data_IF_234874429900
#
_entry.id   IF_234874429900
#
_cell.length_a   1.000
_cell.length_b   1.000
_cell.length_c   1.000
_cell.angle_alpha   90.00
_cell.angle_beta   90.00
_cell.angle_gamma   90.00
#
_symmetry.space_group_name_H-M   'P 1'
#
loop_
_entity.id
_entity.type
_entity.pdbx_description
1 polymer ?
#
# COMPACT_ATOMS: atom_id res chain seq x y z
N UNK A 1 -31.44 2.84 65.49
CA UNK A 1 -31.50 4.52 65.84
C UNK A 1 -30.69 4.86 64.89
N UNK A 2 -30.76 5.38 63.54
CA UNK A 2 -31.59 7.04 64.02
C UNK A 2 -30.25 8.09 64.05
N UNK A 3 -29.64 8.47 62.83
CA UNK A 3 -30.10 9.56 62.13
C UNK A 3 -29.22 9.69 60.72
N UNK A 4 -29.71 9.37 59.40
CA UNK A 4 -30.40 10.65 58.58
C UNK A 4 -29.87 11.60 58.78
N UNK A 5 -29.23 12.45 57.88
CA UNK A 5 -29.37 13.16 56.96
C UNK A 5 -28.31 14.52 56.33
N UNK A 6 -28.69 14.39 54.88
CA UNK A 6 -28.02 15.64 53.74
C UNK A 6 -26.79 16.53 54.04
N UNK A 7 -26.46 16.01 52.76
CA UNK A 7 -25.61 16.99 51.99
C UNK A 7 -25.65 17.39 50.02
N UNK A 8 -26.47 17.53 49.90
CA UNK A 8 -26.48 18.77 48.59
C UNK A 8 -26.12 18.15 47.86
N UNK A 9 -26.41 17.59 46.27
CA UNK A 9 -26.41 18.04 45.05
C UNK A 9 -25.44 19.23 44.62
N UNK A 10 -24.32 18.83 44.18
CA UNK A 10 -23.29 19.74 43.37
C UNK A 10 -23.82 19.53 41.97
N UNK A 11 -24.31 20.21 41.00
CA UNK A 11 -24.81 20.18 39.64
C UNK A 11 -23.45 20.44 39.12
N UNK A 12 -23.08 19.84 38.24
CA UNK A 12 -21.54 20.05 37.32
C UNK A 12 -22.30 20.50 35.93
N UNK A 13 -22.23 21.84 35.48
CA UNK A 13 -22.88 22.08 34.21
C UNK A 13 -22.05 21.77 33.14
N UNK A 14 -22.59 20.69 32.30
CA UNK A 14 -21.48 20.17 31.21
C UNK A 14 -21.40 21.61 30.24
N UNK A 15 -20.16 21.66 29.68
CA UNK A 15 -19.51 22.87 28.85
C UNK A 15 -19.94 22.71 27.86
N UNK A 16 -21.64 23.37 27.21
CA UNK A 16 -21.40 23.67 25.77
C UNK A 16 -21.01 23.94 24.67
N UNK A 17 -19.83 23.32 23.97
CA UNK A 17 -19.65 23.51 23.01
C UNK A 17 -20.50 23.85 21.60
N UNK A 18 -21.11 25.03 21.68
CA UNK A 18 -21.85 25.43 20.04
C UNK A 18 -21.26 25.14 19.25
N UNK A 19 -22.03 24.11 17.83
CA UNK A 19 -20.81 23.84 16.84
C UNK A 19 -21.64 24.79 16.21
N UNK A 20 -21.20 25.76 15.86
CA UNK A 20 -21.26 26.86 14.67
C UNK A 20 -22.00 25.79 13.58
N UNK A 21 -22.45 25.69 12.81
CA UNK A 21 -22.90 25.72 11.48
C UNK A 21 -21.89 26.34 10.43
N UNK A 22 -20.89 25.68 9.98
CA UNK A 22 -20.01 26.02 8.99
C UNK A 22 -20.71 26.58 7.44
N UNK A 23 -21.96 26.81 7.44
CA UNK A 23 -22.78 26.39 6.11
C UNK A 23 -23.30 27.97 5.82
N UNK A 24 -22.91 28.98 7.05
CA UNK A 24 -23.71 30.35 6.50
C UNK A 24 -22.53 31.02 6.26
N UNK A 25 -20.85 30.73 5.62
CA UNK A 25 -20.37 31.87 5.12
C UNK A 25 -20.28 31.73 3.83
N UNK A 26 -20.83 31.03 2.75
CA UNK A 26 -20.79 31.37 1.69
C UNK A 26 -22.03 32.01 0.67
N UNK A 27 -22.55 33.19 1.90
CA UNK A 27 -23.83 33.66 1.14
C UNK A 27 -23.65 35.27 1.12
N UNK A 28 -22.50 35.56 1.21
CA UNK A 28 -22.41 37.34 1.04
C UNK A 28 -21.36 37.61 0.22
N UNK A 29 -21.81 38.03 -1.11
CA UNK A 29 -21.85 39.00 -1.91
C UNK A 29 -22.06 38.44 -3.93
N UNK A 30 -23.40 38.40 -3.64
CA UNK A 30 -23.77 38.20 -5.02
C UNK A 30 -25.24 39.33 -4.99
N UNK A 31 -25.13 41.07 -5.08
CA UNK A 31 -25.71 41.72 -5.06
C UNK A 31 -26.80 41.62 -6.19
N UNK A 32 -27.99 40.96 -6.64
CA UNK A 32 -28.71 40.98 -7.41
C UNK A 32 -29.75 41.72 -7.29
N UNK A 33 -30.07 43.11 -7.57
CA UNK A 33 -31.18 44.08 -7.78
C UNK A 33 -32.50 43.50 -9.27
N UNK A 34 -33.59 43.89 -8.89
CA UNK A 34 -34.50 42.98 -9.46
C UNK A 34 -35.08 44.39 -10.57
N UNK A 35 -35.56 43.83 -11.73
CA UNK A 35 -36.53 44.50 -12.85
C UNK A 35 -36.23 45.73 -13.15
N UNK A 36 -35.79 45.76 -14.30
CA UNK A 36 -37.24 46.51 -15.55
C UNK A 36 -37.02 45.86 -16.71
N UNK A 37 -37.90 46.11 -17.12
CA UNK A 37 -39.00 44.98 -18.14
C UNK A 37 -39.20 46.40 -19.19
N UNK A 38 -38.59 46.11 -20.53
CA UNK A 38 -38.51 47.23 -21.58
C UNK A 38 -38.05 46.37 -22.87
N UNK A 39 -39.19 46.54 -23.85
CA UNK A 39 -39.16 45.73 -25.39
C UNK A 39 -37.85 46.02 -25.93
N UNK A 40 -37.71 45.16 -27.16
CA UNK A 40 -37.49 44.65 -28.36
C UNK A 40 -36.06 46.50 -28.90
N UNK A 41 -35.41 45.42 -29.29
CA UNK A 41 -35.31 45.50 -30.90
C UNK A 41 -33.88 44.52 -31.37
N UNK A 42 -34.03 43.82 -32.41
CA UNK A 42 -32.84 42.96 -33.24
C UNK A 42 -31.36 43.73 -33.29
N UNK A 43 -30.80 43.34 -33.33
CA UNK A 43 -29.49 42.54 -34.41
C UNK A 43 -28.23 42.16 -34.05
N UNK A 44 -27.79 41.12 -34.31
CA UNK A 44 -26.42 40.93 -35.16
C UNK A 44 -25.44 39.87 -33.77
N UNK A 45 -25.11 38.67 -34.47
CA UNK A 45 -23.80 38.45 -33.54
C UNK A 45 -22.73 38.68 -33.70
N UNK A 46 -22.23 38.39 -32.46
CA UNK A 46 -21.02 38.66 -32.27
C UNK A 46 -20.48 37.64 -30.94
N UNK A 47 -19.92 36.44 -31.62
CA UNK A 47 -19.05 35.60 -30.31
C UNK A 47 -17.93 36.33 -29.78
N UNK A 48 -17.96 36.86 -28.86
CA UNK A 48 -17.10 37.39 -27.57
C UNK A 48 -16.38 36.10 -26.85
N UNK A 49 -15.32 35.63 -27.02
CA UNK A 49 -14.81 34.80 -25.87
C UNK A 49 -14.14 35.64 -24.98
N UNK A 50 -14.72 35.43 -23.98
CA UNK A 50 -14.41 36.38 -22.56
C UNK A 50 -12.75 35.50 -22.18
N UNK A 51 -12.04 35.53 -23.09
CA UNK A 51 -10.50 35.33 -22.47
C UNK A 51 -10.25 35.45 -21.11
N UNK A 52 -9.66 35.32 -20.08
CA UNK A 52 -9.92 35.39 -18.57
C UNK A 52 -8.48 35.67 -18.93
N UNK A 53 -7.86 37.11 -19.03
CA UNK A 53 -6.65 37.74 -19.26
C UNK A 53 -5.93 37.59 -17.50
N UNK A 54 -5.23 36.33 -17.61
CA UNK A 54 -4.71 35.74 -16.46
C UNK A 54 -3.27 36.74 -15.92
N UNK A 55 -4.31 37.49 -14.78
CA UNK A 55 -3.15 39.36 -14.75
C UNK A 55 -1.47 38.86 -15.40
N UNK A 56 -1.28 39.42 -16.07
CA UNK A 56 0.54 39.27 -16.79
C UNK A 56 1.49 39.54 -15.72
N UNK A 57 1.25 40.27 -14.85
CA UNK A 57 2.13 40.98 -13.71
C UNK A 57 2.32 39.83 -12.65
N UNK A 58 1.39 38.54 -12.02
CA UNK A 58 1.61 37.56 -11.36
C UNK A 58 2.27 36.85 -12.18
N UNK A 59 2.21 36.35 -13.23
CA UNK A 59 2.51 35.59 -13.99
C UNK A 59 4.33 35.64 -14.14
N UNK A 60 4.48 36.81 -14.57
CA UNK A 60 5.78 37.44 -14.05
C UNK A 60 6.48 37.24 -13.16
N UNK A 61 5.56 37.25 -12.14
CA UNK A 61 6.52 37.48 -10.36
C UNK A 61 6.56 35.91 -9.89
N UNK A 62 5.58 35.02 -10.72
CA UNK A 62 6.01 33.66 -10.79
C UNK A 62 6.92 33.27 -11.22
N UNK A 63 7.43 33.63 -12.48
CA UNK A 63 8.74 33.35 -12.97
C UNK A 63 9.82 33.46 -12.35
N UNK A 64 10.03 34.77 -11.82
CA UNK A 64 11.12 35.30 -10.78
C UNK A 64 11.61 34.48 -9.68
N UNK A 65 10.09 33.84 -9.21
CA UNK A 65 10.34 33.15 -7.87
C UNK A 65 10.80 31.46 -8.61
N UNK A 66 10.08 30.93 -9.28
CA UNK A 66 10.60 30.02 -9.70
C UNK A 66 12.21 29.69 -10.21
N UNK A 67 13.00 30.63 -10.92
CA UNK A 67 14.38 31.19 -11.65
C UNK A 67 15.29 31.79 -10.37
N UNK A 68 14.81 32.19 -8.80
CA UNK A 68 15.38 32.21 -7.97
C UNK A 68 15.60 30.78 -7.13
N UNK A 69 14.61 30.02 -7.01
CA UNK A 69 14.00 28.49 -6.05
C UNK A 69 14.98 27.60 -7.32
N UNK A 70 15.37 27.89 -8.47
CA UNK A 70 16.57 26.96 -9.21
C UNK A 70 17.53 27.40 -9.43
N UNK A 71 17.88 28.90 -8.83
CA UNK A 71 19.37 29.15 -8.62
C UNK A 71 19.90 28.53 -7.32
N UNK A 72 18.75 28.66 -6.34
CA UNK A 72 19.23 28.27 -4.95
C UNK A 72 19.67 27.02 -4.48
N UNK A 73 18.40 26.02 -5.47
CA UNK A 73 18.33 24.92 -5.12
C UNK A 73 18.67 23.37 -6.42
N UNK A 74 19.25 24.15 -7.30
CA UNK A 74 19.45 23.59 -8.66
C UNK A 74 18.22 23.59 -9.76
N UNK A 75 18.44 23.15 -10.79
CA UNK A 75 17.64 23.22 -11.70
C UNK A 75 16.09 21.49 -11.37
N UNK A 76 15.01 21.82 -11.57
CA UNK A 76 13.80 20.70 -11.37
C UNK A 76 13.63 20.73 -9.45
N UNK A 77 14.23 21.92 -8.86
CA UNK A 77 13.63 22.09 -7.55
C UNK A 77 12.26 22.77 -7.35
N UNK A 78 11.89 22.76 -8.18
CA UNK A 78 10.41 23.07 -8.69
C UNK A 78 9.92 22.82 -9.82
N UNK A 79 9.07 22.33 -10.01
CA UNK A 79 8.07 22.42 -11.60
C UNK A 79 6.82 22.51 -11.28
N UNK A 80 6.08 23.45 -13.10
CA UNK A 80 4.86 23.10 -13.22
C UNK A 80 4.54 22.02 -13.79
N UNK A 81 3.38 21.28 -12.51
CA UNK A 81 2.89 19.79 -13.25
C UNK A 81 1.41 20.41 -14.24
N UNK A 82 2.46 20.43 -15.64
CA UNK A 82 1.91 20.67 -17.11
C UNK A 82 0.83 19.60 -17.48
N UNK A 83 0.54 20.12 -18.79
CA UNK A 83 -0.33 18.95 -19.72
C UNK A 83 0.68 17.69 -20.06
N UNK A 84 2.70 18.11 -20.01
CA UNK A 84 3.86 17.61 -20.39
C UNK A 84 4.15 16.73 -19.42
N UNK A 85 3.64 16.75 -18.29
CA UNK A 85 4.04 16.16 -17.22
C UNK A 85 3.65 14.59 -17.42
N UNK A 86 3.67 14.10 -18.02
CA UNK A 86 2.90 12.72 -18.19
C UNK A 86 3.48 12.13 -17.18
N UNK A 87 2.57 11.69 -16.04
CA UNK A 87 3.07 11.16 -14.94
C UNK A 87 3.64 9.22 -15.53
N UNK A 88 4.99 9.73 -15.72
CA UNK A 88 5.14 8.56 -16.58
C UNK A 88 5.05 7.41 -15.45
N UNK A 89 4.74 6.36 -16.17
CA UNK A 89 4.38 4.85 -15.74
C UNK A 89 5.64 4.48 -14.74
N UNK A 90 5.15 4.55 -13.23
CA UNK A 90 5.35 4.64 -11.76
C UNK A 90 6.26 3.29 -11.32
N UNK A 91 7.69 2.84 -12.09
CA UNK A 91 8.28 1.96 -11.76
C UNK A 91 7.74 0.86 -10.62
N UNK A 92 7.43 -0.46 -10.82
CA UNK A 92 6.70 -1.44 -9.98
C UNK A 92 7.82 -2.75 -10.04
N UNK A 93 7.73 -3.36 -9.11
CA UNK A 93 7.56 -4.93 -8.26
C UNK A 93 6.68 -5.85 -8.03
N UNK A 94 6.47 -6.35 -8.59
CA UNK A 94 5.25 -7.22 -8.82
C UNK A 94 4.88 -8.18 -7.80
N UNK A 95 4.10 -8.82 -6.93
CA UNK A 95 4.24 -8.76 -5.51
C UNK A 95 3.94 -10.72 -5.69
N UNK A 96 4.07 -10.93 -6.80
CA UNK A 96 3.54 -12.21 -7.32
C UNK A 96 1.91 -13.41 -7.05
N UNK A 97 1.31 -12.29 -7.00
CA UNK A 97 0.19 -12.28 -7.16
C UNK A 97 -0.23 -11.39 -8.22
N UNK A 98 -1.29 -11.55 -8.90
CA UNK A 98 -1.65 -10.84 -9.77
C UNK A 98 -3.03 -10.01 -9.39
N UNK A 99 -3.86 -11.05 -8.79
CA UNK A 99 -5.31 -10.23 -8.21
C UNK A 99 -4.49 -8.96 -7.03
N UNK A 100 -3.34 -8.86 -6.51
CA UNK A 100 -3.11 -8.26 -5.31
C UNK A 100 -2.04 -7.18 -6.43
N UNK A 101 -1.77 -7.59 -7.29
CA UNK A 101 -0.79 -6.49 -8.47
C UNK A 101 -1.55 -5.29 -9.27
N UNK A 102 -3.14 -5.78 -9.48
CA UNK A 102 -4.76 -5.68 -10.24
C UNK A 102 -5.16 -4.87 -9.03
N UNK A 103 -5.56 -4.95 -7.82
CA UNK A 103 -5.84 -4.38 -7.02
C UNK A 103 -4.68 -3.20 -6.41
N UNK A 104 -3.82 -3.27 -6.57
CA UNK A 104 -2.69 -2.22 -6.10
C UNK A 104 -2.88 -0.78 -7.21
N UNK A 105 -3.56 -1.37 -8.14
CA UNK A 105 -3.89 -0.10 -9.32
C UNK A 105 -2.97 0.16 -10.49
N UNK A 106 -1.19 -0.30 -9.98
CA UNK A 106 -0.21 0.05 -10.78
C UNK A 106 0.36 -1.13 -10.94
N UNK A 107 -0.43 -2.40 -11.06
CA UNK A 107 0.91 -3.44 -11.23
C UNK A 107 1.16 -3.85 -10.79
N UNK A 108 1.62 -3.77 -9.44
CA UNK A 108 2.40 -4.24 -8.46
C UNK A 108 2.97 -3.37 -7.18
N UNK A 109 4.47 -3.31 -6.52
CA UNK A 109 4.56 -2.51 -5.62
C UNK A 109 5.01 -1.36 -5.81
N UNK A 110 5.22 -0.14 -5.57
CA UNK A 110 5.46 1.11 -6.33
C UNK A 110 7.06 1.36 -5.56
N UNK A 111 8.54 1.12 -6.88
CA UNK A 111 9.68 1.54 -6.19
C UNK A 111 9.90 3.51 -6.11
N UNK A 112 10.63 3.68 -5.27
CA UNK A 112 10.96 4.61 -4.35
C UNK A 112 9.93 4.70 -3.30
N UNK A 113 9.34 3.79 -2.71
CA UNK A 113 8.41 3.65 -1.68
C UNK A 113 8.28 3.05 -0.49
N UNK A 114 7.80 3.50 0.38
CA UNK A 114 8.00 2.80 1.88
C UNK A 114 6.72 2.02 1.63
N UNK A 115 6.37 0.45 2.31
CA UNK A 115 6.10 -0.69 1.85
C UNK A 115 5.70 -1.36 3.21
N UNK A 116 4.15 -0.88 4.27
CA UNK A 116 4.13 -1.93 5.03
C UNK A 116 3.51 -3.17 4.93
N UNK A 117 3.80 -4.23 5.66
CA UNK A 117 2.60 -5.64 5.03
C UNK A 117 2.57 -5.86 7.04
N UNK A 118 1.04 -6.09 7.50
CA UNK A 118 0.91 -6.17 8.29
C UNK A 118 -0.11 -7.37 8.61
N UNK A 119 -0.49 -8.22 9.85
CA UNK A 119 -1.47 -9.48 9.47
C UNK A 119 -0.81 -10.15 10.86
N UNK A 120 -1.72 -10.65 11.62
CA UNK A 120 -1.75 -11.79 12.78
C UNK A 120 -0.25 -12.68 12.36
N UNK A 121 0.00 -13.20 13.48
CA UNK A 121 0.80 -14.28 13.01
C UNK A 121 0.49 -15.65 12.29
N UNK A 122 1.04 -15.75 11.61
CA UNK A 122 1.30 -17.30 10.52
C UNK A 122 0.26 -16.67 9.43
N UNK A 123 -0.68 -15.28 9.40
CA UNK A 123 -0.88 -15.21 7.84
C UNK A 123 -0.21 -14.86 6.48
N UNK A 124 1.07 -15.40 6.34
CA UNK A 124 2.20 -15.54 5.20
C UNK A 124 2.56 -13.97 4.82
N UNK A 125 2.85 -13.04 5.86
CA UNK A 125 3.86 -11.51 5.79
C UNK A 125 4.70 -12.26 5.12
N UNK A 126 5.76 -12.88 5.51
CA UNK A 126 7.17 -13.60 5.51
C UNK A 126 7.03 -13.94 4.04
N UNK A 127 6.22 -14.64 3.42
CA UNK A 127 6.36 -15.19 2.64
C UNK A 127 5.70 -14.73 1.45
N UNK A 128 4.91 -13.35 1.51
CA UNK A 128 4.60 -12.35 0.48
C UNK A 128 5.88 -11.44 0.60
N UNK A 129 6.40 -11.20 0.97
CA UNK A 129 7.47 -10.45 0.80
C UNK A 129 8.73 -11.12 0.42
N UNK A 130 8.70 -12.26 0.27
CA UNK A 130 9.75 -13.05 0.04
C UNK A 130 9.61 -13.28 -1.75
N UNK A 131 8.06 -13.58 -1.86
CA UNK A 131 7.81 -13.31 -3.36
C UNK A 131 8.09 -12.26 -3.61
N UNK A 132 8.01 -10.66 -3.12
CA UNK A 132 8.25 -9.78 -3.99
C UNK A 132 9.87 -9.30 -4.01
N UNK A 133 10.53 -10.28 -3.28
CA UNK A 133 12.37 -10.58 -3.51
C UNK A 133 12.62 -11.43 -5.06
N UNK A 134 11.91 -12.82 -4.87
CA UNK A 134 11.70 -13.22 -6.23
C UNK A 134 11.65 -12.80 -7.29
N UNK A 135 10.38 -12.10 -7.36
CA UNK A 135 9.60 -11.22 -8.52
C UNK A 135 10.91 -9.96 -8.77
N UNK A 136 11.76 -9.23 -7.61
CA UNK A 136 12.74 -8.61 -7.99
C UNK A 136 14.18 -8.92 -8.75
N UNK A 137 13.89 -10.23 -8.33
CA UNK A 137 15.28 -11.02 -9.03
C UNK A 137 15.13 -11.30 -10.18
N UNK A 138 13.54 -12.01 -10.45
CA UNK A 138 13.50 -12.24 -11.99
C UNK A 138 13.70 -11.36 -12.85
N UNK A 139 13.23 -9.99 -12.90
CA UNK A 139 13.68 -8.97 -13.76
C UNK A 139 15.43 -8.71 -13.55
N UNK A 140 16.11 -9.25 -12.94
CA UNK A 140 17.22 -9.08 -12.70
C UNK A 140 17.81 -7.63 -11.56
N UNK A 141 16.98 -7.28 -10.70
CA UNK A 141 16.41 -6.82 -9.67
C UNK A 141 18.23 -7.23 -8.05
N UNK A 142 18.41 -6.26 -7.74
CA UNK A 142 19.44 -6.54 -6.02
C UNK A 142 17.94 -6.77 -5.19
N UNK A 143 18.22 -7.82 -4.23
CA UNK A 143 17.52 -7.45 -3.17
C UNK A 143 18.35 -7.69 -1.97
N UNK A 144 17.70 -7.11 -0.94
CA UNK A 144 18.31 -7.45 0.46
C UNK A 144 16.83 -7.64 1.40
N UNK A 145 17.04 -8.72 2.79
CA UNK A 145 16.87 -9.17 3.49
C UNK A 145 17.43 -8.75 5.20
N UNK A 146 17.05 -7.94 5.56
CA UNK A 146 16.74 -7.45 7.11
C UNK A 146 16.06 -8.28 8.04
N UNK A 147 16.90 -9.43 8.67
CA UNK A 147 15.84 -10.70 9.15
C UNK A 147 16.31 -9.74 10.45
N UNK A 148 15.62 -9.53 11.39
CA UNK A 148 15.58 -8.92 12.76
C UNK A 148 14.88 -10.42 13.71
N UNK A 149 14.30 -11.06 13.25
CA UNK A 149 14.10 -12.11 13.76
C UNK A 149 14.63 -13.45 13.53
N UNK A 150 15.67 -13.91 12.99
CA UNK A 150 16.96 -14.37 13.13
C UNK A 150 15.90 -15.71 12.46
N UNK A 151 14.85 -15.53 11.78
CA UNK A 151 14.40 -16.77 11.79
C UNK A 151 13.76 -17.33 10.26
N UNK A 152 15.13 -16.59 9.21
CA UNK A 152 14.92 -16.81 7.58
C UNK A 152 14.77 -18.08 7.68
N UNK A 153 14.07 -19.42 7.20
CA UNK A 153 14.25 -20.73 6.60
C UNK A 153 14.89 -20.02 5.17
N UNK A 154 16.05 -20.52 4.40
CA UNK A 154 16.47 -20.51 2.98
C UNK A 154 15.99 -21.72 2.50
N UNK A 155 15.42 -22.89 3.28
CA UNK A 155 15.42 -23.80 2.08
C UNK A 155 13.85 -23.55 1.72
N UNK A 156 13.01 -22.72 2.53
CA UNK A 156 11.41 -22.11 1.96
C UNK A 156 11.89 -21.17 0.95
N UNK A 157 12.42 -20.30 1.28
CA UNK A 157 12.88 -19.03 0.34
C UNK A 157 13.56 -19.31 -1.20
N UNK A 158 14.09 -20.40 -1.55
CA UNK A 158 14.45 -20.94 -2.32
C UNK A 158 13.11 -21.49 -2.83
N UNK A 159 12.59 -23.05 -2.53
CA UNK A 159 11.03 -23.25 -2.99
C UNK A 159 10.37 -22.03 -3.48
N UNK A 160 10.25 -20.87 -3.05
CA UNK A 160 9.58 -19.36 -3.33
C UNK A 160 10.00 -18.95 -4.39
N UNK A 161 11.11 -19.29 -5.14
CA UNK A 161 11.65 -18.98 -6.24
C UNK A 161 13.07 -17.73 -5.91
N UNK A 162 13.89 -17.73 -4.51
CA UNK A 162 14.60 -16.64 -4.54
C UNK A 162 15.69 -17.16 -4.59
N UNK A 163 16.46 -16.41 -5.19
CA UNK A 163 17.98 -16.93 -5.94
C UNK A 163 19.20 -16.43 -4.76
N UNK A 164 19.09 -17.64 -3.95
CA UNK A 164 19.94 -17.27 -2.43
C UNK A 164 21.38 -16.62 -2.24
N UNK A 165 21.70 -17.47 -3.66
CA UNK A 165 23.26 -16.84 -4.32
C UNK A 165 23.38 -15.12 -3.87
N UNK A 166 22.21 -14.35 -4.92
CA UNK A 166 21.94 -13.81 -5.01
C UNK A 166 21.07 -12.42 -3.50
N UNK A 167 20.83 -13.05 -3.15
CA UNK A 167 20.49 -12.52 -1.79
C UNK A 167 21.59 -11.88 -0.70
N UNK A 168 21.18 -10.43 -0.33
CA UNK A 168 22.29 -9.29 0.88
C UNK A 168 21.25 -9.95 1.79
N UNK A 169 21.94 -10.87 2.83
CA UNK A 169 21.18 -10.34 4.21
C UNK A 169 22.09 -10.46 5.23
N UNK A 170 21.34 -9.45 6.53
CA UNK A 170 21.68 -9.12 7.43
C UNK A 170 20.71 -9.40 8.65
N UNK A 171 21.56 -10.06 9.92
CA UNK A 171 20.79 -10.36 10.96
C UNK A 171 21.63 -9.49 12.21
N UNK A 172 20.95 -8.21 12.30
CA UNK A 172 21.58 -7.05 13.37
C UNK A 172 20.92 -7.66 14.57
N UNK A 173 21.99 -6.99 15.50
CA UNK A 173 21.67 -7.72 16.29
C UNK A 173 20.50 -6.08 17.55
N UNK A 174 20.34 -5.26 16.90
CA UNK A 174 19.55 -3.96 17.21
C UNK A 174 19.20 -3.12 15.93
N UNK A 175 17.82 -2.52 16.63
CA UNK A 175 16.78 -1.61 15.87
C UNK A 175 17.42 -0.73 15.02
N UNK A 176 18.54 0.21 15.70
CA UNK A 176 19.78 1.55 14.91
C UNK A 176 20.43 0.61 14.20
N UNK A 177 20.82 -0.21 14.37
CA UNK A 177 22.03 -1.29 13.66
C UNK A 177 20.93 -1.39 11.94
N UNK A 178 20.00 -2.44 12.33
CA UNK A 178 18.97 -2.47 11.45
C UNK A 178 18.66 -1.38 10.50
N UNK A 179 18.19 -0.44 10.60
CA UNK A 179 17.74 0.66 9.91
C UNK A 179 18.80 1.65 9.60
N UNK A 180 19.87 1.40 10.35
CA UNK A 180 21.10 2.08 9.59
C UNK A 180 21.98 0.93 8.18
N UNK A 181 21.66 0.05 8.49
CA UNK A 181 22.19 -1.04 7.00
C UNK A 181 21.18 -0.51 5.96
N UNK A 182 19.82 -0.82 6.60
CA UNK A 182 18.65 -0.20 5.45
C UNK A 182 18.98 1.12 5.07
N UNK A 183 19.48 1.98 5.75
CA UNK A 183 20.22 3.41 5.12
C UNK A 183 21.21 3.55 4.05
N UNK A 184 21.91 2.74 4.17
CA UNK A 184 23.51 2.55 3.46
C UNK A 184 23.22 2.19 2.03
N UNK A 185 21.90 1.01 2.55
CA UNK A 185 21.52 0.11 0.98
C UNK A 185 20.57 0.94 0.10
N UNK A 186 20.12 1.75 0.91
CA UNK A 186 19.08 2.72 -0.13
C UNK A 186 20.01 3.70 -0.91
N UNK A 187 20.88 4.48 -0.01
CA UNK A 187 21.65 5.37 -0.48
C UNK A 187 22.57 4.96 -1.43
N UNK A 188 22.97 3.96 -1.70
CA UNK A 188 23.16 3.18 -2.83
C UNK A 188 23.28 3.58 -3.75
N UNK A 189 21.82 3.17 -4.06
CA UNK A 189 20.54 3.33 -5.21
C UNK A 189 21.13 2.17 -6.05
N UNK A 190 21.55 1.16 -5.37
CA UNK A 190 22.25 -0.41 -5.99
C UNK A 190 21.02 -1.65 -5.61
N UNK A 191 20.25 -1.39 -5.13
CA UNK A 191 19.25 -2.34 -4.51
C UNK A 191 17.45 -1.47 -4.67
N UNK A 192 17.27 -2.56 -5.31
CA UNK A 192 15.64 -3.00 -6.29
C UNK A 192 14.72 -2.59 -5.05
N UNK A 193 14.97 -3.68 -4.20
CA UNK A 193 13.92 -4.26 -2.70
C UNK A 193 14.62 -4.45 -1.67
N UNK A 194 14.61 -3.95 -0.20
CA UNK A 194 14.55 -4.23 0.90
C UNK A 194 13.33 -4.43 1.80
N UNK A 195 13.77 -5.92 2.24
CA UNK A 195 12.91 -6.06 3.14
C UNK A 195 13.15 -6.18 4.20
N UNK A 196 12.20 -5.49 6.09
CA UNK A 196 12.95 -6.03 7.40
C UNK A 196 11.78 -6.70 7.95
N UNK A 197 12.36 -7.63 8.19
CA UNK A 197 11.46 -8.57 8.95
C UNK A 197 12.16 -8.25 10.41
N UNK A 198 11.40 -8.38 11.39
CA UNK A 198 10.07 -7.53 11.30
C UNK A 198 10.36 -6.13 12.23
N UNK A 199 9.51 -5.66 12.33
CA UNK A 199 9.73 -4.14 12.99
C UNK A 199 9.04 -4.20 14.52
N UNK A 200 8.77 -5.56 15.07
CA UNK A 200 8.03 -5.92 16.36
C UNK A 200 9.86 -6.28 16.49
N UNK A 201 10.86 -6.94 16.08
CA UNK A 201 11.99 -7.67 16.45
C UNK A 201 13.02 -5.93 16.44
N UNK A 202 12.86 -4.93 15.85
CA UNK A 202 13.81 -4.20 16.08
C UNK A 202 13.53 -3.21 17.18
N UNK A 203 14.49 -4.18 18.49
CA UNK A 203 14.65 -3.16 19.77
C UNK A 203 16.14 -2.47 19.67
N UNK A 204 15.47 -1.42 19.88
CA UNK A 204 16.68 -0.46 20.69
C UNK A 204 17.97 -0.64 21.47
N UNK A 205 18.96 -0.50 20.86
CA UNK A 205 20.12 -0.61 21.73
C UNK A 205 20.29 -0.75 23.36
N UNK A 206 19.37 0.86 23.54
CA UNK A 206 19.27 1.26 25.22
C UNK A 206 18.53 0.51 26.08
N UNK A 207 17.05 -0.29 24.63
CA UNK A 207 16.30 -1.48 25.99
C UNK A 207 17.15 -2.74 26.27
N UNK A 208 18.01 -3.13 25.18
CA UNK A 208 19.34 -4.34 25.13
C UNK A 208 20.32 -4.41 26.22
N UNK A 209 20.64 -2.82 26.01
CA UNK A 209 21.78 -2.42 27.43
C UNK A 209 21.13 -2.29 28.77
N UNK A 210 19.77 -2.16 28.86
CA UNK A 210 18.82 -1.51 30.27
C UNK A 210 18.79 -3.34 30.90
N UNK A 211 18.81 -2.64 32.36
CA UNK A 211 18.31 -4.31 33.45
C UNK A 211 16.61 -4.89 32.88
N UNK A 212 16.68 -5.87 33.58
CA UNK A 212 15.48 -6.16 33.03
C UNK A 212 14.49 -6.24 34.14
N UNK A 213 13.23 -5.59 33.04
CA UNK A 213 12.31 -4.73 34.29
C UNK A 213 12.14 -3.29 34.07
N UNK A 214 13.36 -2.75 33.70
CA UNK A 214 13.53 -1.32 33.15
C UNK A 214 12.33 -0.46 31.95
N UNK A 215 11.61 0.78 32.07
CA UNK A 215 10.37 0.86 31.59
C UNK A 215 10.78 1.62 30.16
N UNK A 216 11.27 1.24 29.33
CA UNK A 216 11.66 1.66 27.70
C UNK A 216 10.53 1.78 27.42
N UNK A 217 8.99 2.80 27.76
CA UNK A 217 8.08 3.04 26.76
C UNK A 217 8.47 3.76 26.41
N UNK A 218 8.05 3.30 24.47
CA UNK A 218 8.15 4.52 23.94
C UNK A 218 9.70 5.01 22.42
N UNK A 219 10.89 3.99 23.27
CA UNK A 219 11.89 3.54 22.56
C UNK A 219 11.83 3.23 21.11
N UNK A 220 10.96 2.33 21.07
CA UNK A 220 10.88 1.77 19.65
C UNK A 220 10.14 2.85 18.70
N UNK A 221 9.08 3.60 19.08
CA UNK A 221 8.29 4.26 18.18
C UNK A 221 9.38 5.84 17.92
N UNK A 222 10.01 6.03 18.38
CA UNK A 222 10.84 6.70 18.09
C UNK A 222 12.02 6.97 17.33
N UNK A 223 12.62 5.62 17.52
CA UNK A 223 13.22 5.43 16.83
C UNK A 223 13.01 5.02 15.00
N UNK A 224 12.14 4.35 15.32
CA UNK A 224 10.92 4.15 13.85
C UNK A 224 10.61 5.57 13.10
N UNK A 225 10.01 6.51 14.05
CA UNK A 225 9.57 8.30 13.66
C UNK A 225 11.22 8.83 12.98
N UNK A 226 12.05 8.57 13.73
CA UNK A 226 13.78 8.89 13.13
C UNK A 226 14.12 8.35 12.47
N UNK A 227 14.19 7.18 11.97
CA UNK A 227 14.55 6.21 10.70
C UNK A 227 13.73 7.12 9.43
N UNK A 228 12.34 6.46 9.89
CA UNK A 228 11.46 7.48 8.75
C UNK A 228 11.73 8.37 7.96
N UNK A 229 11.92 9.08 8.91
CA UNK A 229 11.92 10.73 8.69
C UNK A 229 13.47 10.96 7.46
N UNK A 230 14.58 10.27 7.54
CA UNK A 230 15.69 9.84 7.21
C UNK A 230 15.34 9.30 5.57
N UNK A 231 15.00 8.25 5.94
CA UNK A 231 14.98 6.94 4.43
C UNK A 231 14.26 7.50 3.82
N UNK A 232 12.87 7.81 4.14
CA UNK A 232 11.89 8.26 2.89
C UNK A 232 12.04 9.43 2.08
N UNK A 233 13.32 10.36 1.94
CA UNK A 233 13.64 10.95 1.35
C UNK A 233 14.19 10.81 0.09
N UNK A 234 15.47 9.64 0.72
CA UNK A 234 16.86 8.89 -0.11
C UNK A 234 16.20 7.62 -0.05
N UNK A 235 14.89 7.25 -0.26
CA UNK A 235 14.23 5.89 -0.91
C UNK A 235 13.69 6.42 -1.62
N UNK A 236 12.66 7.83 -2.43
CA UNK A 236 12.02 8.03 -2.67
C UNK A 236 13.14 8.72 -4.58
N UNK A 237 14.88 8.89 -4.09
CA UNK A 237 15.28 8.94 -4.76
C UNK A 237 16.06 8.13 -5.39
N UNK A 238 16.61 6.83 -4.82
CA UNK A 238 17.29 5.85 -4.98
C UNK A 238 16.26 4.88 -5.99
N UNK A 239 14.84 4.95 -6.06
CA UNK A 239 13.76 3.94 -6.64
C UNK A 239 14.11 2.86 -6.05
N UNK A 240 14.12 2.26 -4.55
CA UNK A 240 14.29 1.28 -3.79
C UNK A 240 12.63 1.36 -3.37
N UNK A 241 12.71 -0.10 -3.35
CA UNK A 241 11.24 -0.79 -2.50
C UNK A 241 11.32 -0.81 -1.08
N UNK A 242 11.30 -0.38 -0.38
CA UNK A 242 11.55 -0.84 1.59
C UNK A 242 10.48 -1.43 2.13
N UNK A 243 10.22 -2.43 2.30
CA UNK A 243 8.83 -3.54 2.56
C UNK A 243 9.55 -3.57 4.17
N UNK A 244 8.49 -2.88 4.90
CA UNK A 244 8.34 -3.56 6.85
C UNK A 244 7.37 -3.95 6.76
N UNK A 245 7.61 -6.00 7.49
CA UNK A 245 6.89 -6.78 8.07
C UNK A 245 6.38 -6.50 9.80
N UNK A 246 5.19 -6.32 9.51
CA UNK A 246 4.91 -5.81 11.20
C UNK A 246 3.84 -6.73 11.78
N UNK A 247 3.73 -6.69 13.19
CA UNK A 247 2.67 -7.82 13.62
C UNK A 247 1.87 -6.85 14.30
N UNK A 248 0.74 -7.28 14.40
CA UNK A 248 -0.57 -6.90 15.40
C UNK A 248 -0.67 -6.81 16.60
N UNK A 249 -0.76 -6.11 17.86
CA UNK A 249 -1.24 -5.68 19.19
C UNK A 249 -2.28 -5.18 19.38
N UNK A 250 -3.03 -5.57 20.58
CA UNK A 250 -4.10 -5.25 21.05
C UNK A 250 -3.76 -4.18 21.77
N UNK A 251 -4.30 -3.14 21.49
CA UNK A 251 -4.34 -2.20 22.70
C UNK A 251 -5.29 -2.21 23.84
N UNK A 252 -5.13 -2.02 25.31
CA UNK A 252 -5.72 -2.67 26.19
C UNK A 252 -6.58 -1.06 26.56
N UNK A 253 -7.59 -1.67 26.70
CA UNK A 253 -8.78 -0.87 27.28
C UNK A 253 -9.49 -0.06 26.71
N UNK A 254 -9.70 -0.44 25.28
CA UNK A 254 -10.18 0.05 23.81
C UNK A 254 -11.69 -0.62 23.84
N UNK A 255 -12.99 0.06 24.65
CA UNK A 255 -14.13 -0.68 24.96
C UNK A 255 -15.17 -0.79 23.05
N UNK A 256 -14.52 0.16 22.17
CA UNK A 256 -15.31 0.59 21.21
C UNK A 256 -14.20 1.13 20.01
N UNK A 257 -14.52 0.63 18.89
CA UNK A 257 -14.08 1.01 17.79
C UNK A 257 -12.63 -0.16 17.19
N UNK A 258 -11.48 -0.17 16.67
CA UNK A 258 -10.70 -1.19 16.03
C UNK A 258 -9.43 -1.37 17.58
N UNK A 259 -9.68 -2.20 18.46
CA UNK A 259 -8.33 -2.47 19.07
C UNK A 259 -7.23 -2.75 18.63
N UNK A 260 -6.93 -2.79 17.38
CA UNK A 260 -5.75 -3.56 16.73
C UNK A 260 -4.84 -2.72 16.13
N UNK A 261 -3.81 -2.81 16.07
CA UNK A 261 -2.65 -1.83 15.85
C UNK A 261 -0.95 -2.35 16.06
N UNK A 262 -0.31 -1.82 14.99
CA UNK A 262 1.37 -2.44 14.55
C UNK A 262 2.16 -1.67 15.49
N UNK A 263 3.14 -2.34 15.92
CA UNK A 263 4.01 -2.51 16.45
C UNK A 263 5.25 -1.06 15.90
N UNK A 264 5.76 -0.56 16.52
CA UNK A 264 6.79 0.42 16.53
C UNK A 264 6.08 1.92 15.86
N UNK A 265 5.12 2.46 16.69
CA UNK A 265 4.05 3.25 16.80
C UNK A 265 3.23 3.88 15.62
N UNK A 266 3.11 5.15 15.66
CA UNK A 266 2.19 5.26 13.97
C UNK A 266 2.99 5.82 13.02
N UNK A 267 4.62 5.97 13.14
CA UNK A 267 5.40 6.51 12.06
C UNK A 267 5.33 5.43 10.55
N UNK A 268 4.72 4.63 10.50
CA UNK A 268 4.72 3.20 9.69
C UNK A 268 3.09 3.89 8.77
N UNK A 269 2.21 4.16 9.88
CA UNK A 269 0.96 4.57 8.86
C UNK A 269 1.21 5.62 8.40
N UNK A 270 2.13 6.83 8.96
CA UNK A 270 1.96 8.41 7.85
C UNK A 270 2.77 7.78 6.53
N UNK A 271 4.25 7.21 6.96
CA UNK A 271 5.57 7.11 6.02
C UNK A 271 5.17 5.82 4.71
N UNK A 272 4.53 5.26 4.95
CA UNK A 272 4.07 4.31 4.14
C UNK A 272 3.34 4.87 2.95
N UNK A 273 3.56 4.57 1.80
CA UNK A 273 2.61 4.74 0.47
C UNK A 273 1.88 3.43 -0.03
N UNK A 274 2.15 2.50 0.88
CA UNK A 274 1.34 1.06 0.56
C UNK A 274 1.03 0.45 1.98
N UNK A 275 0.26 -0.08 2.53
CA UNK A 275 -0.28 -0.79 3.67
C UNK A 275 -1.48 -1.82 3.44
N UNK A 276 -0.15 -3.22 3.65
CA UNK A 276 -1.20 -4.37 3.16
C UNK A 276 -1.47 -5.09 4.62
N UNK A 277 -2.69 -5.22 4.88
CA UNK A 277 -3.54 -6.31 5.79
C UNK A 277 -3.70 -7.61 5.39
N UNK A 278 -2.69 -8.62 5.87
CA UNK A 278 -3.07 -9.79 5.15
C UNK A 278 -3.23 -10.71 6.48
N UNK A 279 -4.27 -11.15 6.26
CA UNK A 279 -5.07 -12.28 7.25
C UNK A 279 -5.37 -13.59 6.47
N UNK A 280 -4.93 -14.77 7.06
CA UNK A 280 -5.63 -15.95 6.79
C UNK A 280 -6.98 -16.37 7.36
N UNK A 281 -8.10 -16.63 6.04
CA UNK A 281 -9.79 -16.76 6.39
C UNK A 281 -10.11 -18.26 6.44
N UNK A 282 -9.09 -19.11 5.80
CA UNK A 282 -9.73 -20.32 5.90
C UNK A 282 -8.22 -21.84 5.40
N UNK A 283 -8.60 -22.95 5.55
CA UNK A 283 -7.55 -24.16 5.64
C UNK A 283 -8.30 -24.49 4.45
N UNK A 284 -7.05 -25.36 3.49
CA UNK A 284 -7.34 -25.91 1.91
C UNK A 284 -6.39 -26.73 2.65
N UNK A 285 -7.24 -27.67 2.44
CA UNK A 285 -6.84 -29.49 3.20
C UNK A 285 -7.37 -30.09 1.82
N UNK A 286 -6.35 -31.32 1.30
CA UNK A 286 -6.59 -32.49 0.79
C UNK A 286 -6.65 -33.45 1.33
N UNK A 287 -7.97 -33.87 1.39
CA UNK A 287 -8.41 -35.40 2.33
C UNK A 287 -8.58 -34.74 4.01
N UNK A 288 -7.52 -36.08 4.72
CA UNK A 288 -7.57 -34.59 6.02
C UNK A 288 -6.10 -33.87 6.49
N UNK A 289 -5.16 -33.89 5.47
CA UNK A 289 -3.88 -32.79 5.44
C UNK A 289 -4.38 -31.80 5.28
N UNK A 290 -4.05 -30.78 5.45
CA UNK A 290 -3.99 -29.47 5.24
C UNK A 290 -2.41 -28.82 4.78
N UNK A 291 -3.02 -28.83 3.41
CA UNK A 291 -1.45 -28.57 2.36
C UNK A 291 -1.98 -27.08 2.39
N UNK A 292 -2.25 -25.86 2.81
CA UNK A 292 -2.35 -24.42 2.32
C UNK A 292 -3.49 -23.71 3.25
N UNK A 293 -3.56 -22.53 2.71
CA UNK A 293 -4.28 -21.56 3.65
C UNK A 293 -4.87 -20.96 2.63
N UNK A 294 -6.46 -20.00 2.25
CA UNK A 294 -6.90 -18.86 1.95
C UNK A 294 -6.39 -18.08 2.50
N UNK A 295 -5.62 -17.08 1.90
CA UNK A 295 -5.60 -15.53 2.52
C UNK A 295 -5.82 -14.33 1.56
N UNK A 296 -6.63 -13.68 2.98
CA UNK A 296 -7.19 -12.02 2.55
C UNK A 296 -6.08 -11.29 2.71
N UNK A 297 -5.97 -10.37 1.33
CA UNK A 297 -5.30 -9.41 1.76
C UNK A 297 -5.93 -7.82 1.09
N UNK A 298 -5.82 -6.77 2.31
CA UNK A 298 -6.53 -5.97 2.04
C UNK A 298 -5.36 -4.38 1.80
N UNK A 299 -5.64 -4.09 0.64
CA UNK A 299 -5.21 -2.86 0.52
C UNK A 299 -6.24 -1.39 1.44
N UNK A 300 -4.76 -1.20 2.96
CA UNK A 300 -5.61 -0.31 3.54
C UNK A 300 -5.32 1.18 3.04
N UNK A 301 -4.33 1.54 2.80
CA UNK A 301 -3.47 2.37 2.94
C UNK A 301 -2.94 2.49 1.09
N UNK A 302 -3.18 3.44 0.24
CA UNK A 302 -3.20 3.76 -0.89
C UNK A 302 -2.39 4.90 -1.57
N UNK A 303 -1.47 5.38 -1.94
CA UNK A 303 -0.88 6.69 -2.91
C UNK A 303 -1.08 7.00 -4.18
N UNK A 304 -1.06 5.92 -4.44
CA UNK A 304 -0.78 5.48 -6.24
C UNK A 304 -2.02 5.43 -6.90
N UNK A 305 -3.24 4.59 -6.30
CA UNK A 305 -4.56 4.15 -6.62
C UNK A 305 -5.13 4.48 -5.60
N UNK A 306 -6.78 4.17 -5.92
CA UNK A 306 -7.90 4.59 -4.42
C UNK A 306 -7.27 2.94 -4.10
N UNK A 307 -7.62 3.15 -2.67
CA UNK A 307 -7.36 2.31 -1.36
C UNK A 307 -8.73 1.43 -1.06
N UNK A 308 -8.61 0.34 -0.41
CA UNK A 308 -9.58 -0.25 0.02
C UNK A 308 -10.14 -1.54 -0.51
N UNK A 309 -9.47 -2.07 -1.65
CA UNK A 309 -9.25 -3.32 -2.60
C UNK A 309 -9.54 -4.47 -1.63
N UNK A 310 -9.94 -5.32 -1.94
CA UNK A 310 -9.60 -6.53 -1.15
C UNK A 310 -9.19 -7.69 -2.52
N UNK A 311 -8.28 -8.37 -2.13
CA UNK A 311 -7.90 -9.85 -2.96
C UNK A 311 -7.85 -11.30 -2.09
N UNK A 312 -8.22 -12.21 -2.17
CA UNK A 312 -7.61 -13.68 -1.54
C UNK A 312 -7.41 -14.06 -3.17
N UNK A 313 -6.49 -14.88 -1.99
CA UNK A 313 -5.19 -16.03 -3.54
C UNK A 313 -4.48 -17.38 -2.11
N UNK A 314 -4.56 -18.22 -2.13
CA UNK A 314 -4.08 -19.32 -2.21
C UNK A 314 -2.47 -19.37 -1.95
N UNK A 315 -2.31 -19.39 -0.17
CA UNK A 315 -0.54 -20.11 -0.07
C UNK A 315 -0.64 -20.95 0.61
N UNK A 316 -0.11 -22.09 -0.60
CA UNK A 316 0.20 -23.35 -0.16
C UNK A 316 1.74 -23.70 0.21
N UNK A 317 1.63 -24.92 1.27
CA UNK A 317 2.39 -24.99 1.85
C UNK A 317 3.90 -24.93 1.28
N UNK A 318 4.90 -24.92 1.11
CA UNK A 318 6.29 -25.32 0.69
C UNK A 318 6.07 -24.47 -0.90
N UNK A 319 5.09 -23.99 -1.48
CA UNK A 319 4.91 -23.64 -2.67
C UNK A 319 4.92 -22.18 -2.57
N UNK A 320 4.08 -21.42 -2.04
CA UNK A 320 4.02 -20.13 -1.49
C UNK A 320 2.53 -19.92 -1.94
N UNK A 321 2.49 -18.70 -2.81
CA UNK A 321 1.37 -17.95 -3.50
C UNK A 321 1.02 -19.11 -4.57
N UNK A 322 -0.43 -19.62 -4.72
CA UNK A 322 -0.73 -20.18 -6.50
C UNK A 322 -1.09 -19.49 -7.28
N UNK A 323 -0.06 -19.20 -8.16
CA UNK A 323 -0.40 -18.30 -9.18
C UNK A 323 -1.62 -18.91 -10.06
N UNK A 324 -1.74 -20.36 -10.20
CA UNK A 324 -3.03 -20.97 -10.63
C UNK A 324 -3.99 -20.47 -10.34
N UNK A 325 -4.30 -21.09 -8.99
CA UNK A 325 -5.40 -20.58 -8.12
C UNK A 325 -5.70 -19.05 -8.47
N UNK A 326 -4.61 -18.00 -8.50
CA UNK A 326 -4.53 -16.65 -8.58
C UNK A 326 -5.50 -16.05 -9.96
N UNK A 327 -5.34 -16.90 -10.58
CA UNK A 327 -5.46 -16.28 -12.19
C UNK A 327 -6.85 -17.07 -12.56
N UNK A 328 -7.05 -18.43 -12.27
CA UNK A 328 -8.21 -18.72 -12.51
C UNK A 328 -9.44 -18.22 -11.39
N UNK A 329 -9.36 -17.74 -10.51
CA UNK A 329 -10.34 -17.08 -9.49
C UNK A 329 -10.66 -15.46 -10.29
N UNK A 330 -9.34 -14.53 -10.82
CA UNK A 330 -9.58 -13.34 -11.24
C UNK A 330 -10.03 -13.65 -12.85
N UNK A 331 -9.67 -15.13 -13.41
CA UNK A 331 -10.70 -14.79 -14.77
C UNK A 331 -11.73 -15.54 -14.89
N UNK A 332 -12.55 -15.96 -13.56
CA UNK A 332 -13.42 -16.41 -13.22
C UNK A 332 -14.29 -14.79 -12.96
N UNK A 333 -13.85 -14.40 -12.36
CA UNK A 333 -14.50 -12.72 -11.73
C UNK A 333 -14.45 -11.85 -13.11
N UNK A 334 -13.83 -11.59 -14.23
CA UNK A 334 -13.72 -11.10 -15.07
C UNK A 334 -14.63 -11.56 -16.23
N UNK A 335 -15.03 -12.72 -16.21
CA UNK A 335 -15.48 -13.58 -17.14
C UNK A 335 -14.66 -14.25 -18.20
N UNK A 336 -13.58 -13.92 -18.55
CA UNK A 336 -12.94 -14.66 -19.66
C UNK A 336 -12.70 -16.43 -19.36
N UNK A 337 -12.79 -16.98 -18.09
CA UNK A 337 -13.25 -18.14 -17.84
C UNK A 337 -14.78 -18.19 -17.81
N UNK A 338 -15.59 -19.11 -18.21
CA UNK A 338 -16.85 -19.46 -17.96
C UNK A 338 -16.97 -20.60 -17.12
N UNK A 339 -17.51 -19.94 -16.23
CA UNK A 339 -18.37 -21.09 -15.04
C UNK A 339 -19.80 -21.27 -15.12
N UNK A 340 -19.96 -22.97 -15.55
CA UNK A 340 -21.14 -23.25 -15.60
C UNK A 340 -21.24 -24.61 -14.71
N UNK A 341 -22.26 -23.81 -13.32
CA UNK A 341 -22.22 -25.41 -12.47
C UNK A 341 -20.84 -25.30 -11.66
N UNK A 342 -20.38 -26.60 -11.86
CA UNK A 342 -19.25 -26.82 -11.84
C UNK A 342 -18.11 -27.36 -12.28
N UNK A 343 -18.40 -26.87 -13.51
CA UNK A 343 -17.54 -26.87 -14.90
C UNK A 343 -17.02 -25.26 -14.79
N UNK A 344 -15.46 -25.23 -15.53
CA UNK A 344 -14.78 -24.33 -15.69
C UNK A 344 -14.24 -24.76 -17.32
N UNK A 345 -14.46 -23.64 -18.24
CA UNK A 345 -14.49 -23.37 -19.36
C UNK A 345 -14.00 -22.09 -19.69
N UNK A 346 -12.31 -22.21 -20.78
CA UNK A 346 -11.73 -21.57 -21.25
C UNK A 346 -11.63 -21.41 -23.07
N UNK A 347 -12.08 -20.24 -23.77
CA UNK A 347 -11.83 -20.35 -24.99
C UNK A 347 -12.64 -21.49 -25.88
N UNK A 348 -14.01 -21.78 -24.93
CA UNK A 348 -14.70 -23.03 -25.47
C UNK A 348 -14.23 -24.50 -24.98
N UNK A 349 -13.75 -24.81 -24.66
CA UNK A 349 -12.68 -25.25 -24.09
C UNK A 349 -12.85 -25.80 -22.44
N UNK A 350 -13.56 -27.17 -22.11
CA UNK A 350 -13.20 -27.29 -20.75
C UNK A 350 -11.94 -27.64 -20.46
N UNK A 351 -11.44 -26.63 -19.43
CA UNK A 351 -10.52 -27.15 -18.17
C UNK A 351 -10.32 -27.83 -16.95
N UNK A 352 -11.86 -28.00 -16.86
CA UNK A 352 -12.30 -29.21 -15.40
C UNK A 352 -13.10 -28.90 -14.70
N UNK A 353 -13.82 -29.75 -14.05
CA UNK A 353 -14.63 -30.07 -13.31
C UNK A 353 -14.41 -29.89 -11.62
N UNK A 354 -14.54 -28.83 -11.15
CA UNK A 354 -14.03 -28.09 -9.94
C UNK A 354 -12.88 -27.45 -10.07
N UNK A 355 -12.56 -26.64 -9.28
CA UNK A 355 -11.85 -25.48 -8.97
C UNK A 355 -10.50 -26.50 -8.74
N UNK A 356 -9.81 -27.14 -8.55
CA UNK A 356 -9.00 -27.48 -7.96
C UNK A 356 -8.38 -28.87 -9.64
N UNK A 357 -9.32 -29.28 -9.98
CA UNK A 357 -8.95 -30.14 -11.19
C UNK A 357 -8.58 -28.90 -11.91
N UNK A 358 -9.26 -27.41 -12.42
CA UNK A 358 -8.56 -26.31 -13.26
C UNK A 358 -8.14 -26.52 -12.85
N UNK A 359 -7.19 -26.02 -11.65
CA UNK A 359 -6.05 -25.50 -10.98
C UNK A 359 -4.75 -26.57 -11.75
N UNK A 360 -4.95 -27.49 -11.51
CA UNK A 360 -4.24 -29.17 -11.80
C UNK A 360 -3.93 -28.70 -13.64
N UNK A 361 -5.31 -28.73 -14.35
CA UNK A 361 -4.80 -28.45 -15.88
C UNK A 361 -3.94 -27.56 -15.80
N UNK A 362 -4.30 -25.75 -15.70
CA UNK A 362 -3.24 -25.01 -15.50
C UNK A 362 -1.91 -25.03 -15.37
N UNK A 363 -1.74 -25.95 -14.29
CA UNK A 363 -0.10 -26.26 -13.74
C UNK A 363 0.17 -26.93 -14.74
N UNK A 364 -0.15 -27.90 -15.03
CA UNK A 364 -0.09 -28.93 -16.87
C UNK A 364 0.39 -28.74 -18.25
N UNK A 365 -0.79 -26.82 -18.31
CA UNK A 365 -0.47 -26.53 -19.52
C UNK A 365 -0.47 -24.72 -19.21
N UNK A 366 1.05 -24.64 -18.94
CA UNK A 366 1.69 -23.51 -18.57
C UNK A 366 1.38 -22.30 -19.87
N UNK A 367 1.20 -22.80 -20.40
CA UNK A 367 0.86 -22.00 -21.87
C UNK A 367 -0.31 -20.95 -22.36
N UNK A 368 -1.15 -22.22 -21.39
CA UNK A 368 -2.91 -21.35 -21.46
C UNK A 368 -3.04 -20.64 -19.95
N UNK A 369 -1.97 -20.55 -18.89
CA UNK A 369 -2.36 -19.47 -17.49
C UNK A 369 -1.56 -18.48 -18.50
N UNK A 370 -0.39 -18.27 -18.81
CA UNK A 370 0.24 -17.33 -19.46
C UNK A 370 -0.43 -16.62 -20.51
N UNK A 371 -1.39 -16.96 -21.63
CA UNK A 371 -2.78 -16.55 -22.12
C UNK A 371 -3.65 -15.68 -21.21
N UNK A 372 -4.02 -16.50 -20.05
CA UNK A 372 -5.06 -16.05 -19.52
C UNK A 372 -4.70 -14.66 -18.51
N UNK A 373 -3.27 -14.71 -18.62
CA UNK A 373 -2.46 -13.45 -17.39
C UNK A 373 -2.80 -12.33 -18.78
N UNK A 374 -1.84 -12.71 -19.99
CA UNK A 374 -2.25 -11.80 -20.98
C UNK A 374 -3.69 -10.85 -21.36
N UNK A 375 -4.27 -11.75 -21.48
CA UNK A 375 -5.96 -11.08 -21.51
C UNK A 375 -6.32 -10.54 -20.07
N UNK A 376 -5.86 -11.04 -19.09
CA UNK A 376 -6.05 -10.25 -17.87
C UNK A 376 -5.96 -9.23 -17.35
N UNK A 377 -4.69 -8.54 -18.07
CA UNK A 377 -4.00 -7.70 -18.33
C UNK A 377 -3.86 -6.44 -18.88
N UNK A 378 -4.78 -6.78 -20.26
CA UNK A 378 -4.88 -6.16 -21.36
C UNK A 378 -6.41 -5.54 -20.79
N UNK A 379 -7.17 -6.71 -20.50
CA UNK A 379 -8.69 -5.63 -19.95
C UNK A 379 -8.29 -4.62 -18.66
N UNK A 380 -7.02 -4.94 -17.90
CA UNK A 380 -6.72 -4.01 -16.69
C UNK A 380 -6.35 -2.65 -17.17
N UNK A 381 -5.57 -2.89 -18.81
CA UNK A 381 -4.91 -1.37 -18.78
C UNK A 381 -5.91 -0.94 -19.77
N UNK A 382 -7.17 -1.38 -20.51
CA UNK A 382 -8.21 -0.58 -21.16
C UNK A 382 -9.03 -0.14 -20.19
N UNK A 383 -9.42 -1.12 -19.18
CA UNK A 383 -10.26 -0.50 -18.17
C UNK A 383 -9.61 0.78 -17.05
N UNK A 384 -8.19 0.69 -16.73
CA UNK A 384 -7.65 2.08 -16.76
C UNK A 384 -7.30 3.35 -17.89
N UNK A 385 -7.36 3.28 -19.07
CA UNK A 385 -7.46 3.98 -20.10
C UNK A 385 -8.31 4.55 -19.94
N UNK A 386 -10.24 4.17 -19.48
CA UNK A 386 -11.15 4.39 -19.89
C UNK A 386 -11.57 5.34 -18.57
N UNK A 387 -10.89 5.73 -17.97
CA UNK A 387 -11.19 5.77 -16.26
C UNK A 387 -10.57 6.95 -16.42
N UNK A 388 -9.89 7.51 -17.30
CA UNK A 388 -9.16 9.08 -17.04
C UNK A 388 -9.57 10.23 -18.18
N UNK A 389 -11.03 9.64 -18.97
CA UNK A 389 -11.82 10.58 -20.01
C UNK A 389 -12.58 10.41 -19.44
#
# INVERSE_FOLDING_TARGET
MTEIQNAKEKTVRPFGIEIWNLFEICNLELGICPAYAGEGDSMTKGETKAETKVDSSKGKAVELAVTQIERQYGKGAIMKLGADAVLGEIPIISTGSLSLDLALGVGGLPKGRVVEIFGPEASGKTTLALHVVSEAQKKGGVAAFIDAEHALDVQYAKKLGVKIDDLLISQPDTGEQALEITEILVRSGAVDVIVVDSVAALVPKAEIEGDMGDAHMGLQARLMSQALRKLTATISKSNTIVVFVNQIRMKIGIMFGNPETTTGGNALKFYSSVRLDIRRIASIKQGQDVIGSRTRVRVVKNKVAPPFKEVEFDLIHGEGISREGDVLDLAAEKNIVEKSGTWYAYSGQRIGQGRENAKQFLKENPKVLDQMEKELLENFRIAKAGSIG
#
